data_IF_490907021722
#
_entry.id   IF_490907021722
#
_cell.length_a   1.000
_cell.length_b   1.000
_cell.length_c   1.000
_cell.angle_alpha   90.00
_cell.angle_beta   90.00
_cell.angle_gamma   90.00
#
_symmetry.space_group_name_H-M   'P 1'
#
loop_
_entity.id
_entity.type
_entity.pdbx_description
1 polymer ?
#
# COMPACT_ATOMS: atom_id res chain seq x y z
N UNK A 1 -11.31 -19.30 10.93
CA UNK A 1 -11.18 -18.19 9.94
C UNK A 1 -10.07 -18.25 9.34
N UNK A 2 -9.15 -18.78 8.79
CA UNK A 2 -7.72 -18.46 8.16
C UNK A 2 -8.15 -17.21 7.19
N UNK A 3 -7.59 -15.99 7.09
CA UNK A 3 -7.80 -14.94 6.87
C UNK A 3 -6.11 -14.97 6.06
N UNK A 4 -5.85 -14.79 4.85
CA UNK A 4 -4.60 -14.93 4.45
C UNK A 4 -4.11 -13.24 4.56
N UNK A 5 -2.94 -13.11 4.95
CA UNK A 5 -2.65 -11.51 5.33
C UNK A 5 -2.79 -10.52 4.31
N UNK A 6 -2.82 -11.24 3.04
CA UNK A 6 -2.75 -10.04 2.14
C UNK A 6 -4.95 -9.81 2.22
N UNK A 7 -5.23 -10.08 2.68
CA UNK A 7 -6.50 -9.84 2.84
C UNK A 7 -6.91 -8.62 3.56
N UNK A 8 -6.06 -9.04 4.55
CA UNK A 8 -6.17 -7.94 5.59
C UNK A 8 -5.74 -6.52 5.53
N UNK A 9 -4.77 -6.52 4.57
CA UNK A 9 -3.80 -5.76 4.20
C UNK A 9 -5.00 -4.95 3.28
N UNK A 10 -5.46 -5.83 2.26
CA UNK A 10 -6.30 -5.06 1.39
C UNK A 10 -7.47 -4.04 1.90
N UNK A 11 -8.39 -4.83 2.83
CA UNK A 11 -8.92 -3.95 3.78
C UNK A 11 -8.52 -2.55 3.91
N UNK A 12 -7.14 -2.51 4.75
CA UNK A 12 -6.35 -1.70 5.31
C UNK A 12 -6.39 -0.59 4.18
N UNK A 13 -6.24 -1.09 2.97
CA UNK A 13 -5.76 -0.70 1.84
C UNK A 13 -6.84 0.22 1.73
N UNK A 14 -8.08 -0.38 1.29
CA UNK A 14 -9.61 0.43 0.83
C UNK A 14 -9.78 0.96 1.76
N UNK A 15 -9.73 1.45 3.29
CA UNK A 15 -9.99 2.09 4.13
C UNK A 15 -9.38 3.46 3.58
N UNK A 16 -7.89 2.98 3.95
CA UNK A 16 -7.09 4.39 3.15
C UNK A 16 -7.63 5.19 1.84
N UNK A 17 -7.80 4.55 1.06
CA UNK A 17 -8.21 4.72 0.09
C UNK A 17 -9.97 5.52 -0.14
N UNK A 18 -10.78 5.27 0.46
CA UNK A 18 -12.15 5.37 0.76
C UNK A 18 -11.69 7.09 1.65
N UNK A 19 -11.02 6.93 2.60
CA UNK A 19 -10.70 7.87 3.66
C UNK A 19 -10.18 9.37 2.54
N UNK A 20 -9.21 8.63 1.44
CA UNK A 20 -8.54 9.93 0.43
C UNK A 20 -9.40 10.66 -0.22
N UNK A 21 -10.64 9.76 -0.84
CA UNK A 21 -11.38 10.21 -1.68
C UNK A 21 -12.04 10.86 -1.03
N UNK A 22 -12.74 10.63 0.13
CA UNK A 22 -13.33 11.46 0.45
C UNK A 22 -12.67 13.13 0.88
N UNK A 23 -11.68 13.03 1.21
CA UNK A 23 -10.75 14.15 1.66
C UNK A 23 -10.53 15.13 -0.05
N UNK A 24 -10.08 14.41 -0.98
CA UNK A 24 -9.52 14.88 -2.30
C UNK A 24 -11.08 15.12 -3.37
N UNK A 25 -11.99 14.19 -3.21
CA UNK A 25 -13.00 14.18 -4.04
C UNK A 25 -13.47 14.04 -5.67
N UNK A 26 -12.00 12.94 -5.72
CA UNK A 26 -12.14 12.48 -6.80
C UNK A 26 -10.86 11.00 -6.56
N UNK A 27 -11.56 10.23 -7.59
CA UNK A 27 -11.47 8.53 -7.34
C UNK A 27 -9.78 8.58 -6.98
N UNK A 28 -8.92 7.32 -6.50
CA UNK A 28 -8.06 7.69 -6.31
C UNK A 28 -7.32 5.90 -6.78
N UNK A 29 -6.55 5.94 -7.99
CA UNK A 29 -6.24 4.54 -8.58
C UNK A 29 -4.91 4.09 -8.27
N UNK A 30 -3.93 5.21 -8.02
CA UNK A 30 -2.65 4.67 -7.91
C UNK A 30 -2.17 5.14 -6.80
N UNK A 31 -1.03 4.30 -6.24
CA UNK A 31 -0.29 4.83 -4.81
C UNK A 31 1.24 3.83 -4.75
N UNK A 32 2.27 5.17 -3.99
CA UNK A 32 3.37 4.38 -3.40
C UNK A 32 2.91 3.90 -2.24
N UNK A 33 3.46 2.66 -2.36
CA UNK A 33 3.54 2.06 -0.95
C UNK A 33 4.60 1.78 0.18
N UNK A 34 5.25 2.17 1.37
CA UNK A 34 6.02 1.93 2.05
C UNK A 34 5.99 0.74 2.77
N UNK A 35 7.28 -0.32 2.78
CA UNK A 35 7.45 -1.20 3.84
C UNK A 35 8.72 -0.91 4.37
N UNK A 36 8.59 -1.80 5.37
CA UNK A 36 9.99 -2.35 6.45
C UNK A 36 11.11 -2.67 5.43
N UNK A 37 11.86 -1.99 5.89
CA UNK A 37 13.45 -2.75 5.28
C UNK A 37 14.09 -3.73 5.31
N UNK A 38 13.32 -4.62 6.01
CA UNK A 38 13.81 -5.92 6.11
C UNK A 38 12.59 -6.90 4.88
N UNK A 39 11.84 -6.66 4.69
CA UNK A 39 11.01 -6.83 3.34
C UNK A 39 11.84 -7.78 2.54
N UNK A 40 11.74 -9.17 2.27
CA UNK A 40 12.61 -9.59 1.45
C UNK A 40 11.78 -9.90 0.08
N UNK A 41 12.75 -9.98 -1.21
CA UNK A 41 11.39 -9.82 -2.69
C UNK A 41 10.75 -11.16 -2.85
N UNK A 42 10.39 -11.97 -1.65
CA UNK A 42 9.33 -12.76 -2.00
C UNK A 42 8.00 -12.39 -1.29
N UNK A 43 8.13 -11.14 0.01
CA UNK A 43 7.27 -10.82 0.62
C UNK A 43 6.63 -9.20 0.31
N UNK A 44 7.27 -8.96 -1.28
CA UNK A 44 6.49 -8.04 -1.63
C UNK A 44 5.79 -8.67 -3.04
N UNK A 45 5.57 -9.44 -3.70
CA UNK A 45 4.29 -10.18 -3.96
C UNK A 45 2.97 -9.91 -3.35
N UNK A 46 2.91 -10.67 -2.22
CA UNK A 46 1.51 -10.02 -1.05
C UNK A 46 1.54 -8.89 -0.98
N UNK A 47 2.18 -7.69 -1.22
CA UNK A 47 1.70 -6.58 -0.92
C UNK A 47 1.27 -5.65 -2.05
N UNK A 48 1.66 -6.21 -3.46
CA UNK A 48 1.32 -5.39 -4.44
C UNK A 48 -0.08 -6.46 -4.95
N UNK A 49 -0.28 -7.85 -4.92
CA UNK A 49 -1.51 -8.43 -4.79
C UNK A 49 -2.44 -7.62 -4.00
N UNK A 50 -2.64 -7.36 -2.62
CA UNK A 50 -3.06 -6.46 -1.58
C UNK A 50 -3.58 -5.20 -2.05
N UNK A 51 -2.75 -4.60 -2.66
CA UNK A 51 -2.96 -3.38 -3.29
C UNK A 51 -3.88 -3.48 -4.59
N UNK A 52 -3.72 -4.55 -5.35
CA UNK A 52 -4.54 -4.96 -6.42
C UNK A 52 -5.83 -5.12 -6.23
N UNK A 53 -5.99 -6.15 -4.88
CA UNK A 53 -7.53 -6.72 -4.63
C UNK A 53 -7.89 -4.81 -3.92
N UNK A 54 -7.40 -3.91 -3.61
CA UNK A 54 -8.03 -2.61 -3.02
C UNK A 54 -8.07 -1.85 -3.97
N UNK A 55 -8.05 -2.24 -5.04
CA UNK A 55 -8.50 -1.55 -6.60
C UNK A 55 -7.70 -0.07 -6.57
N UNK A 56 -5.92 -0.39 -6.22
CA UNK A 56 -4.75 0.72 -5.92
C UNK A 56 -3.88 -0.37 -6.86
N UNK A 57 -3.73 0.52 -7.89
CA UNK A 57 -1.97 0.08 -8.89
C UNK A 57 -0.73 0.64 -8.04
N UNK A 58 0.10 -0.14 -7.23
CA UNK A 58 1.09 0.17 -6.17
C UNK A 58 2.06 0.44 -7.72
N UNK A 59 2.29 1.91 -8.03
CA UNK A 59 3.34 2.25 -9.10
C UNK A 59 5.11 2.29 -8.33
N UNK A 60 4.94 1.84 -7.33
CA UNK A 60 6.00 1.69 -6.04
C UNK A 60 5.88 1.35 -5.04
N UNK A 61 6.94 0.12 -4.24
CA UNK A 61 6.93 -0.24 -3.47
C UNK A 61 7.87 0.46 -2.93
N UNK A 62 8.54 1.44 -1.88
CA UNK A 62 10.05 1.96 -1.36
C UNK A 62 9.92 1.53 0.20
N UNK A 63 11.63 1.77 0.51
CA UNK A 63 11.33 1.41 1.79
C UNK A 63 11.31 2.15 2.73
N UNK A 64 10.76 2.44 3.76
CA UNK A 64 10.06 3.09 4.91
C UNK A 64 11.25 4.08 5.09
N UNK A 65 12.91 3.79 5.57
CA UNK A 65 14.08 4.69 5.94
C UNK A 65 14.40 5.86 4.28
N UNK A 66 13.96 4.98 3.20
CA UNK A 66 14.01 5.72 2.21
C UNK A 66 12.96 7.16 1.82
N UNK A 67 11.85 6.67 2.03
CA UNK A 67 10.67 7.13 2.16
C UNK A 67 11.01 8.58 3.39
N UNK A 68 10.92 8.01 4.28
CA UNK A 68 11.68 9.19 5.35
C UNK A 68 12.50 10.55 4.90
N UNK A 69 13.64 10.23 4.15
CA UNK A 69 14.81 10.42 3.97
C UNK A 69 14.36 11.35 3.07
N UNK A 70 13.34 11.22 2.56
CA UNK A 70 12.75 11.97 1.25
C UNK A 70 11.83 13.07 1.69
N UNK A 71 10.98 12.92 2.43
CA UNK A 71 10.54 13.72 3.55
C UNK A 71 10.73 14.79 4.19
N UNK A 72 12.02 14.22 4.83
CA UNK A 72 12.53 15.72 5.57
C UNK A 72 13.35 16.19 4.86
N UNK A 73 13.87 16.06 3.18
CA UNK A 73 14.77 16.88 2.52
C UNK A 73 13.91 18.10 1.88
#
# INVERSE_FOLDING_TARGET
MECDPEDLTAAILSKVKADTERYLGFDVNEAVITIAVRFSAPQLRPVREAAHMADLEALRVMNEPTAAALACA
#
